data_IF_089886532633
#
_entry.id   IF_089886532633
#
_cell.length_a   1.000
_cell.length_b   1.000
_cell.length_c   1.000
_cell.angle_alpha   90.00
_cell.angle_beta   90.00
_cell.angle_gamma   90.00
#
_symmetry.space_group_name_H-M   'P 1'
#
loop_
_entity.id
_entity.type
_entity.pdbx_description
1 polymer ?
#
# COMPACT_ATOMS: atom_id res chain seq x y z
N UNK A 1 -8.16 -8.74 5.10
CA UNK A 1 -7.58 -9.60 4.53
C UNK A 1 -5.85 -9.04 4.31
N UNK A 2 -5.11 -10.72 4.41
CA UNK A 2 -4.00 -10.66 3.60
C UNK A 2 -3.79 -10.97 2.01
N UNK A 3 -2.48 -10.15 1.62
CA UNK A 3 -2.29 -10.57 0.55
C UNK A 3 -0.76 -11.43 0.53
N UNK A 4 0.08 -10.64 1.15
CA UNK A 4 1.45 -11.16 1.24
C UNK A 4 1.85 -11.46 2.91
N UNK A 5 3.04 -12.30 2.82
CA UNK A 5 3.37 -12.73 3.79
C UNK A 5 4.66 -12.69 3.53
N UNK A 6 6.26 -12.29 4.29
CA UNK A 6 7.71 -12.25 4.20
C UNK A 6 8.03 -13.41 5.09
N UNK A 7 9.10 -13.43 5.53
CA UNK A 7 9.94 -14.03 6.21
C UNK A 7 9.84 -14.11 7.50
N UNK A 8 9.39 -12.79 8.24
CA UNK A 8 9.30 -12.97 9.06
C UNK A 8 8.16 -12.95 10.03
N UNK A 9 7.29 -13.48 8.89
CA UNK A 9 5.99 -13.80 9.56
C UNK A 9 4.75 -12.19 9.43
N UNK A 10 5.23 -11.42 8.97
CA UNK A 10 4.59 -9.91 8.68
C UNK A 10 3.66 -10.18 7.36
N UNK A 11 2.82 -10.09 7.74
CA UNK A 11 1.27 -9.64 6.65
C UNK A 11 1.02 -8.64 6.39
N UNK A 12 0.87 -8.46 4.86
CA UNK A 12 0.53 -7.20 4.45
C UNK A 12 -0.83 -7.35 3.38
N UNK A 13 -2.09 -6.49 3.40
CA UNK A 13 -2.97 -6.70 2.75
C UNK A 13 -3.75 -5.23 3.07
N UNK A 14 -5.14 -5.72 3.01
CA UNK A 14 -6.19 -4.58 3.33
C UNK A 14 -7.02 -4.93 4.79
N UNK A 15 -7.18 -3.36 5.46
CA UNK A 15 -8.19 -3.68 6.48
C UNK A 15 -9.26 -2.04 6.33
N UNK A 16 -10.16 -2.51 6.75
CA UNK A 16 -11.65 -1.85 7.33
C UNK A 16 -10.54 -0.43 8.74
N UNK A 17 -10.49 0.51 8.04
CA UNK A 17 -9.91 1.29 9.27
C UNK A 17 -11.40 2.33 9.08
N UNK A 18 -11.62 3.69 10.43
CA UNK A 18 -12.61 4.17 10.57
C UNK A 18 -11.97 5.19 11.11
N UNK A 19 -12.28 6.81 10.19
CA UNK A 19 -11.47 7.91 9.98
C UNK A 19 -12.13 8.41 11.23
N UNK A 20 -11.18 9.33 11.83
CA UNK A 20 -10.91 10.74 13.01
C UNK A 20 -13.03 11.40 12.88
N UNK A 21 -13.43 11.44 11.85
CA UNK A 21 -14.67 11.46 11.45
C UNK A 21 -15.66 10.69 11.20
N UNK A 22 -15.77 9.40 12.00
CA UNK A 22 -16.34 8.46 11.77
C UNK A 22 -16.74 7.84 10.74
N UNK A 23 -16.40 8.31 9.04
CA UNK A 23 -16.66 7.68 7.85
C UNK A 23 -15.50 6.02 8.03
N UNK A 24 -15.84 5.48 7.30
CA UNK A 24 -14.96 3.93 6.49
C UNK A 24 -14.75 4.32 5.55
N UNK A 25 -13.18 3.88 6.11
CA UNK A 25 -12.32 3.73 4.75
C UNK A 25 -12.03 2.51 4.70
N UNK A 26 -10.87 1.94 3.77
CA UNK A 26 -10.34 0.02 3.11
C UNK A 26 -8.49 1.14 3.55
N UNK A 27 -8.23 0.49 4.20
CA UNK A 27 -6.87 1.39 3.90
C UNK A 27 -5.47 -0.60 4.02
N UNK A 28 -4.40 0.05 3.46
CA UNK A 28 -3.26 -1.18 3.53
C UNK A 28 -2.61 -0.93 4.64
N UNK A 29 -2.44 -2.17 5.07
CA UNK A 29 -1.88 -2.71 6.47
C UNK A 29 -0.45 -3.57 6.33
N UNK A 30 0.30 -3.60 7.43
CA UNK A 30 1.13 -4.67 8.10
C UNK A 30 1.25 -4.85 9.09
N UNK A 31 1.44 -6.41 9.28
CA UNK A 31 1.08 -6.55 10.48
C UNK A 31 2.71 -6.61 11.30
N UNK A 32 2.82 -6.92 12.43
CA UNK A 32 4.03 -7.07 13.39
C UNK A 32 4.40 -8.28 12.53
N UNK A 33 5.76 -8.77 13.36
CA UNK A 33 6.10 -10.12 13.06
C UNK A 33 5.40 -11.19 13.51
N UNK A 34 5.39 -12.49 12.78
CA UNK A 34 4.31 -13.33 13.08
C UNK A 34 3.48 -13.05 13.51
N UNK A 35 2.55 -12.09 12.53
CA UNK A 35 1.23 -11.95 12.66
C UNK A 35 0.22 -11.43 14.12
N UNK A 36 2.12 -10.13 14.69
CA UNK A 36 1.32 -9.40 15.39
C UNK A 36 0.67 -8.32 15.43
N UNK A 37 0.30 -7.35 15.98
CA UNK A 37 -0.02 -6.11 16.09
C UNK A 37 -0.03 -5.61 14.44
N UNK A 38 -1.46 -4.69 14.06
CA UNK A 38 -1.88 -4.47 12.21
C UNK A 38 -1.60 -3.15 13.05
N UNK A 39 -0.74 -2.84 11.50
CA UNK A 39 -0.24 -1.43 11.44
C UNK A 39 -1.11 -0.79 10.08
N UNK A 40 -1.82 0.37 10.50
CA UNK A 40 -2.54 0.60 9.52
C UNK A 40 -1.42 1.78 8.61
N UNK A 41 -1.04 1.58 6.99
CA UNK A 41 -0.15 2.29 6.26
C UNK A 41 -1.12 3.67 5.80
N UNK A 42 -2.00 3.75 6.33
CA UNK A 42 -2.58 5.12 5.24
C UNK A 42 -2.92 4.77 4.04
N UNK A 43 -2.94 6.30 3.17
CA UNK A 43 -3.10 6.41 1.85
C UNK A 43 -1.70 7.51 1.77
N UNK A 44 -1.92 7.65 0.22
CA UNK A 44 -0.85 8.82 -0.58
C UNK A 44 -1.63 9.92 0.31
N UNK A 45 -0.90 11.06 0.09
CA UNK A 45 -1.58 12.15 0.11
C UNK A 45 -2.94 12.45 -0.86
N UNK A 46 -3.95 13.25 0.07
CA UNK A 46 -5.43 13.85 -1.00
C UNK A 46 -6.20 12.46 -1.04
N UNK A 47 -5.71 10.83 -0.76
CA UNK A 47 -6.30 9.43 -0.81
C UNK A 47 -6.96 8.99 -0.01
N UNK A 48 -7.50 9.99 0.93
CA UNK A 48 -8.15 9.36 2.38
C UNK A 48 -8.90 7.64 2.85
N UNK A 49 -9.36 7.40 1.60
CA UNK A 49 -10.59 6.33 1.64
C UNK A 49 -10.00 5.15 1.30
N UNK A 50 -8.25 5.20 0.57
CA UNK A 50 -8.40 3.69 0.13
C UNK A 50 -6.73 3.52 -0.44
N UNK A 51 -6.51 2.21 -0.08
CA UNK A 51 -5.19 1.98 -0.40
C UNK A 51 -5.25 0.51 -0.18
N UNK A 52 -4.17 -0.60 -0.82
CA UNK A 52 -3.78 -1.88 -0.45
C UNK A 52 -2.78 -2.33 -1.01
N UNK A 53 -2.46 -2.93 0.21
CA UNK A 53 -0.86 -3.84 0.19
C UNK A 53 -1.30 -5.04 -1.23
N UNK A 54 -0.77 -5.52 -2.47
CA UNK A 54 -0.05 -6.57 -2.94
C UNK A 54 0.79 -7.20 -2.55
N UNK A 55 2.27 -6.33 -2.08
CA UNK A 55 3.60 -7.07 -1.67
C UNK A 55 4.17 -6.58 -0.46
N UNK A 56 4.95 -7.25 0.13
CA UNK A 56 5.93 -7.26 0.93
C UNK A 56 7.44 -8.15 1.21
N UNK A 57 7.97 -7.31 0.93
CA UNK A 57 9.35 -7.99 1.07
C UNK A 57 10.41 -7.85 2.89
N UNK A 58 10.87 -8.76 2.99
CA UNK A 58 11.97 -8.81 4.39
C UNK A 58 12.20 -7.61 5.09
N UNK A 59 12.46 -6.51 4.63
CA UNK A 59 12.44 -5.04 5.51
C UNK A 59 11.20 -4.54 5.99
N UNK A 60 10.26 -5.32 5.50
CA UNK A 60 8.64 -4.89 6.28
C UNK A 60 8.43 -3.77 5.26
N UNK A 61 8.85 -3.29 4.06
CA UNK A 61 8.88 -2.72 3.33
C UNK A 61 7.30 -3.46 1.80
N UNK A 62 6.48 -2.01 2.06
CA UNK A 62 5.07 -2.83 1.76
C UNK A 62 4.77 -2.25 0.29
N UNK A 63 4.55 -2.76 -1.14
CA UNK A 63 4.00 -2.31 -2.54
C UNK A 63 2.81 -2.74 -2.54
N UNK A 64 2.35 -1.74 -3.56
CA UNK A 64 0.88 -1.64 -4.13
C UNK A 64 0.58 -0.52 -4.66
N UNK A 65 -1.24 0.08 -4.40
CA UNK A 65 -1.56 0.57 -5.03
C UNK A 65 -2.29 1.80 -3.91
N UNK A 66 -2.60 2.98 -4.00
CA UNK A 66 -3.30 4.33 -3.15
C UNK A 66 -3.88 4.67 -4.23
N UNK A 67 -5.11 5.23 -4.06
CA UNK A 67 -6.47 6.43 -4.26
C UNK A 67 -5.38 7.71 -4.41
N UNK A 68 -5.72 9.01 -4.61
CA UNK A 68 -5.31 9.81 -4.83
C UNK A 68 -6.26 11.26 -4.23
N UNK A 69 -7.56 10.84 -4.42
CA UNK A 69 -8.77 11.21 -4.12
C UNK A 69 -9.77 10.70 -3.45
N UNK A 70 -10.36 11.22 -3.32
CA UNK A 70 -11.88 10.73 -2.34
C UNK A 70 -13.19 10.02 -3.58
N UNK A 71 -12.84 10.99 -4.38
CA UNK A 71 -13.59 10.14 -5.62
C UNK A 71 -13.03 9.21 -6.86
N UNK A 72 -11.83 8.61 -6.18
CA UNK A 72 -11.49 7.16 -7.09
C UNK A 72 -10.68 7.43 -8.68
N UNK A 73 -10.49 9.16 -9.06
CA UNK A 73 -10.27 9.37 -10.29
C UNK A 73 -8.28 9.19 -10.23
N UNK A 74 -7.91 8.91 -9.53
CA UNK A 74 -6.55 8.15 -9.89
C UNK A 74 -5.93 7.12 -8.81
N UNK A 75 -5.33 6.19 -9.26
CA UNK A 75 -4.38 5.26 -8.59
C UNK A 75 -3.43 5.44 -8.70
N UNK A 76 -2.34 5.63 -7.68
CA UNK A 76 -0.82 5.34 -7.73
C UNK A 76 -0.44 4.09 -7.34
N UNK A 77 0.75 3.46 -7.78
CA UNK A 77 1.60 2.49 -7.47
C UNK A 77 2.25 3.39 -6.22
N UNK A 78 2.34 2.61 -4.85
CA UNK A 78 3.29 3.37 -3.65
C UNK A 78 4.19 2.39 -3.44
N UNK A 79 5.67 2.75 -2.61
CA UNK A 79 6.88 2.27 -1.53
C UNK A 79 6.36 2.44 -0.13
N UNK A 80 6.05 1.70 0.35
CA UNK A 80 6.50 1.78 2.06
C UNK A 80 8.11 2.11 2.28
N UNK A 81 8.18 3.28 3.19
CA UNK A 81 9.20 2.56 3.96
C UNK A 81 9.73 1.62 4.83
N UNK A 82 11.11 1.11 5.23
CA UNK A 82 10.80 0.28 6.12
C UNK A 82 9.80 -0.03 7.15
N UNK A 83 9.58 -1.24 7.80
CA UNK A 83 8.60 -1.56 8.99
C UNK A 83 7.02 -0.92 8.28
N UNK A 84 6.58 -0.95 6.96
CA UNK A 84 5.30 0.25 6.86
C UNK A 84 5.88 1.57 7.60
N UNK A 85 7.11 1.55 6.59
CA UNK A 85 6.89 3.62 7.43
C UNK A 85 5.98 4.47 5.75
N UNK A 86 6.68 5.77 5.93
CA UNK A 86 5.57 7.06 4.78
C UNK A 86 5.71 6.23 3.72
N UNK A 87 4.36 6.36 3.16
CA UNK A 87 4.33 6.25 1.79
C UNK A 87 4.85 6.85 0.98
N UNK A 88 5.46 6.45 -0.52
CA UNK A 88 6.14 6.82 -1.33
C UNK A 88 5.22 6.93 -2.68
N UNK A 89 4.81 7.86 -3.28
CA UNK A 89 4.37 7.64 -4.31
C UNK A 89 5.28 7.42 -5.70
N UNK A 90 4.85 6.68 -6.52
CA UNK A 90 6.19 6.16 -7.71
C UNK A 90 5.11 6.26 -8.82
N UNK A 91 4.24 7.07 -9.07
CA UNK A 91 3.57 7.83 -10.53
C UNK A 91 3.14 6.84 -11.26
N UNK A 92 2.68 7.13 -12.07
CA UNK A 92 2.60 6.52 -13.24
C UNK A 92 3.32 7.24 -14.90
N UNK A 93 2.96 6.23 -16.14
CA UNK A 93 3.96 6.42 -17.39
C UNK A 93 3.05 7.48 -17.99
N UNK A 94 1.96 8.32 -17.10
CA UNK A 94 1.32 9.76 -18.06
C UNK A 94 -0.18 9.25 -17.91
N UNK A 95 -0.82 8.13 -17.90
CA UNK A 95 -2.10 7.63 -17.36
C UNK A 95 -2.48 8.19 -16.03
N UNK A 96 -3.69 7.46 -15.79
CA UNK A 96 -4.47 8.39 -14.36
C UNK A 96 -4.10 7.01 -13.53
N UNK A 97 -3.49 5.89 -13.78
CA UNK A 97 -3.42 4.55 -13.14
C UNK A 97 -2.27 3.85 -12.41
N UNK A 98 -1.85 3.64 -12.21
CA UNK A 98 -0.61 2.62 -11.95
C UNK A 98 -0.50 1.55 -10.40
N UNK A 99 -0.04 0.48 -10.19
CA UNK A 99 -0.45 -0.91 -9.56
C UNK A 99 1.31 -1.41 -9.36
N UNK A 100 1.63 -1.29 -7.83
CA UNK A 100 3.35 -2.11 -7.83
C UNK A 100 2.13 -3.39 -7.38
N UNK A 101 2.71 -4.92 -7.87
CA UNK A 101 2.37 -5.99 -7.67
C UNK A 101 3.45 -6.93 -7.59
N UNK A 102 4.68 -6.27 -6.95
CA UNK A 102 5.74 -6.95 -6.42
C UNK A 102 6.99 -6.05 -6.30
N UNK A 103 7.73 -6.58 -4.95
CA UNK A 103 8.77 -5.76 -4.66
C UNK A 103 10.02 -7.05 -4.15
N UNK A 104 11.41 -6.71 -4.41
CA UNK A 104 12.45 -7.60 -3.60
C UNK A 104 12.52 -7.15 -2.66
N UNK A 105 13.58 -7.94 -2.20
CA UNK A 105 14.32 -7.72 -0.91
C UNK A 105 15.37 -6.47 -0.99
N UNK A 106 16.02 -6.02 -2.10
CA UNK A 106 16.56 -4.92 -2.66
C UNK A 106 15.96 -3.67 -2.58
N UNK A 107 14.13 -3.52 -2.39
CA UNK A 107 13.53 -2.36 -2.65
C UNK A 107 13.49 -2.66 -3.87
N UNK A 108 13.44 -3.34 -5.00
CA UNK A 108 13.01 -3.00 -6.44
C UNK A 108 11.33 -3.24 -6.62
N UNK A 109 10.61 -2.25 -6.87
CA UNK A 109 9.14 -2.55 -7.22
C UNK A 109 9.01 -3.11 -9.18
N UNK A 110 8.13 -3.64 -8.95
CA UNK A 110 7.86 -4.38 -10.22
C UNK A 110 6.18 -3.97 -10.48
N UNK A 111 5.46 -3.72 -11.00
CA UNK A 111 3.92 -3.53 -11.67
C UNK A 111 3.88 -3.06 -13.43
N UNK A 112 2.55 -2.10 -13.31
CA UNK A 112 2.14 -1.88 -14.31
C UNK A 112 1.77 -0.31 -13.92
N UNK A 113 1.22 0.22 -15.07
CA UNK A 113 0.76 1.72 -14.86
C UNK A 113 0.36 1.90 -16.44
N UNK A 114 -0.59 2.80 -16.69
CA UNK A 114 -1.15 3.50 -17.79
C UNK A 114 -0.49 4.49 -18.35
N UNK A 115 -0.56 5.07 -19.63
CA UNK A 115 0.18 5.83 -20.60
C UNK A 115 -0.90 6.66 -21.12
N UNK A 116 -1.07 8.04 -21.68
CA UNK A 116 -1.39 8.93 -22.24
C UNK A 116 -1.05 8.72 -23.68
#
# INVERSE_FOLDING_TARGET
MGAAVNDTGQVAGISNFTLPNGGGATHAFLSGENGGLLKDLGTLPGGELFSQAQAVNNLGQVAGSSALSFNFEGQHAFLSGVNGGALIDLGTLGGPFSVATGISDAGVVVGYSEIL
#
